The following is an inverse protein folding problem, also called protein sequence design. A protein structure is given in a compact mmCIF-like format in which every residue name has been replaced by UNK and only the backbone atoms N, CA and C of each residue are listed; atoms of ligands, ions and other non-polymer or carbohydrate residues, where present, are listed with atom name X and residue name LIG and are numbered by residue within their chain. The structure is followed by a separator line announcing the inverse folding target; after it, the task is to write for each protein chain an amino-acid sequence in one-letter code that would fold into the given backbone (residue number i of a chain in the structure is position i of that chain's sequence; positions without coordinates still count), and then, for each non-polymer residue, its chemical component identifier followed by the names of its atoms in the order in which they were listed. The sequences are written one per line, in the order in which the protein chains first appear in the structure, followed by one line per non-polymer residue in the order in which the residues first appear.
data_IF_073060963455
#
_entry.id   IF_073060963455
#
_cell.length_a   1.000
_cell.length_b   1.000
_cell.length_c   1.000
_cell.angle_alpha   90.00
_cell.angle_beta   90.00
_cell.angle_gamma   90.00
#
_symmetry.space_group_name_H-M   'P 1'
#
loop_
_entity.id
_entity.type
_entity.pdbx_description
1 polymer ?
#
# COMPACT_ATOMS: atom_id res chain seq x y z
N UNK A 1 4.44 -15.69 -8.07
CA UNK A 1 3.63 -14.99 -7.46
C UNK A 1 4.32 -13.57 -7.93
N UNK A 2 3.28 -12.63 -8.21
CA UNK A 2 3.49 -11.07 -8.40
C UNK A 2 5.00 -10.77 -7.68
N UNK A 3 5.10 -10.75 -6.55
CA UNK A 3 6.14 -10.44 -5.75
C UNK A 3 7.94 -11.26 -5.43
N UNK A 4 7.76 -12.38 -6.19
CA UNK A 4 8.31 -13.76 -5.94
C UNK A 4 8.58 -14.28 -4.74
N UNK A 5 7.96 -14.19 -3.81
CA UNK A 5 7.42 -14.28 -2.50
C UNK A 5 6.67 -15.54 -2.03
N UNK A 6 7.28 -16.45 -1.26
CA UNK A 6 6.21 -17.20 -0.28
C UNK A 6 5.49 -16.44 1.15
N UNK A 7 4.60 -16.23 0.51
CA UNK A 7 3.55 -16.00 1.85
C UNK A 7 2.61 -16.48 2.21
N UNK A 8 2.11 -16.95 3.49
CA UNK A 8 1.31 -17.71 4.12
C UNK A 8 -0.17 -17.17 3.80
N UNK A 9 -1.24 -17.87 3.21
CA UNK A 9 -2.33 -18.08 2.54
C UNK A 9 -2.91 -17.20 3.44
N UNK A 10 -3.02 -17.62 4.87
CA UNK A 10 -3.93 -16.98 5.80
C UNK A 10 -3.75 -16.37 6.68
N UNK A 11 -2.62 -15.31 5.83
CA UNK A 11 -2.01 -13.87 5.94
C UNK A 11 -3.01 -13.14 4.70
N UNK A 12 -3.56 -13.78 4.10
CA UNK A 12 -4.13 -12.80 2.99
C UNK A 12 -5.87 -12.74 2.95
N UNK A 13 -5.52 -11.37 2.85
CA UNK A 13 -7.33 -11.09 3.07
C UNK A 13 -7.79 -10.40 1.30
N UNK A 14 -8.50 -10.76 0.86
CA UNK A 14 -9.20 -10.57 -0.43
C UNK A 14 -10.10 -9.46 -0.30
N UNK A 15 -10.28 -8.46 -0.78
CA UNK A 15 -11.02 -7.20 -0.39
C UNK A 15 -11.30 -6.33 -1.49
N UNK A 16 -13.03 -5.77 -1.43
CA UNK A 16 -14.03 -5.33 -2.57
C UNK A 16 -12.93 -4.25 -2.88
N UNK A 17 -11.90 -4.35 -3.66
CA UNK A 17 -10.64 -3.44 -4.20
C UNK A 17 -9.90 -2.75 -2.78
N UNK A 18 -9.24 -1.74 -3.07
CA UNK A 18 -8.21 -1.67 -2.12
C UNK A 18 -8.82 -0.90 -1.29
N UNK A 19 -9.84 -0.41 -1.00
CA UNK A 19 -9.99 0.83 0.16
C UNK A 19 -10.60 0.38 1.07
N UNK A 20 -10.93 -1.04 1.59
CA UNK A 20 -11.38 -2.13 2.83
C UNK A 20 -10.28 -1.65 3.36
N UNK A 21 -8.54 -2.39 2.99
CA UNK A 21 -7.61 -2.51 3.77
C UNK A 21 -7.37 -1.44 4.00
N UNK A 22 -7.63 -0.22 3.46
CA UNK A 22 -6.89 0.99 3.75
C UNK A 22 -7.76 1.68 5.25
N UNK A 23 -8.80 1.70 5.09
CA UNK A 23 -9.86 1.91 5.79
C UNK A 23 -9.62 0.93 7.34
N UNK A 24 -9.23 -0.22 7.21
CA UNK A 24 -9.59 -1.23 8.48
C UNK A 24 -8.03 -1.02 9.18
N UNK A 25 -7.05 -0.67 8.38
CA UNK A 25 -5.87 -0.50 8.61
C UNK A 25 -5.65 0.40 10.09
N UNK A 26 -6.29 1.86 9.41
CA UNK A 26 -6.44 3.26 10.25
C UNK A 26 -7.40 2.52 11.14
N UNK A 27 -8.74 2.00 10.72
CA UNK A 27 -9.31 2.01 12.33
C UNK A 27 -9.38 1.19 13.40
N UNK A 28 -8.53 0.18 12.90
CA UNK A 28 -7.84 -0.68 14.25
C UNK A 28 -6.83 -0.18 14.91
N UNK A 29 -6.12 0.49 14.44
CA UNK A 29 -4.55 1.05 14.73
C UNK A 29 -4.88 2.50 15.18
N UNK A 30 -5.99 3.46 14.57
CA UNK A 30 -5.84 4.77 14.97
C UNK A 30 -6.97 4.79 16.48
N UNK A 31 -6.80 5.76 16.95
CA UNK A 31 -7.40 6.31 18.59
C UNK A 31 -6.89 7.24 18.75
N UNK A 32 -7.57 8.32 19.62
CA UNK A 32 -7.26 9.48 20.68
C UNK A 32 -6.16 9.66 21.03
N UNK A 33 -5.31 10.56 20.32
CA UNK A 33 -4.30 10.40 21.19
C UNK A 33 -2.92 9.37 20.53
N UNK A 34 -3.14 8.95 19.77
CA UNK A 34 -2.25 8.28 18.92
C UNK A 34 -2.09 8.95 17.28
N UNK A 35 -0.58 8.68 17.12
CA UNK A 35 -0.13 9.57 15.77
C UNK A 35 0.14 8.28 14.61
N UNK A 36 -0.42 8.80 13.24
CA UNK A 36 -0.57 8.31 12.11
C UNK A 36 0.54 9.02 10.74
N UNK A 37 1.50 8.79 10.55
CA UNK A 37 2.61 9.70 9.27
C UNK A 37 1.90 8.82 8.28
N UNK A 38 1.83 10.07 7.26
CA UNK A 38 1.25 9.79 6.36
C UNK A 38 1.75 11.01 5.09
N UNK A 39 1.69 10.86 3.85
CA UNK A 39 1.91 11.39 2.72
C UNK A 39 1.26 12.92 2.14
N UNK A 40 1.78 13.65 2.03
CA UNK A 40 1.14 14.68 1.51
C UNK A 40 1.83 16.01 0.54
N UNK A 41 1.12 15.82 -0.92
CA UNK A 41 0.05 15.21 -0.87
C UNK A 41 -0.20 13.59 -1.07
N UNK A 42 -1.31 12.97 -0.92
CA UNK A 42 -1.41 11.74 -0.46
C UNK A 42 -3.13 10.86 -1.11
N UNK A 43 -3.11 9.78 -1.23
CA UNK A 43 -4.65 9.68 -1.78
C UNK A 43 -5.39 10.21 -0.61
N UNK A 44 -6.45 10.50 -0.57
CA UNK A 44 -7.59 11.31 0.28
C UNK A 44 -8.23 10.49 1.50
N UNK A 45 -8.37 9.15 1.29
CA UNK A 45 -9.26 8.34 1.98
C UNK A 45 -8.20 8.43 3.78
N UNK A 46 -7.09 8.27 3.22
CA UNK A 46 -5.75 8.22 4.52
C UNK A 46 -6.11 9.10 5.49
N UNK A 47 -5.71 10.20 5.18
CA UNK A 47 -6.54 11.94 5.95
C UNK A 47 -7.72 11.41 6.68
N UNK A 48 -8.72 11.46 5.48
CA UNK A 48 -10.11 11.49 6.38
C UNK A 48 -10.21 10.36 7.24
N UNK A 49 -9.99 9.02 7.17
CA UNK A 49 -9.74 8.27 7.90
C UNK A 49 -9.13 8.19 9.15
N UNK A 50 -7.97 9.09 9.28
CA UNK A 50 -7.09 9.17 10.17
C UNK A 50 -8.19 10.39 11.49
N UNK A 51 -8.56 11.30 10.51
CA UNK A 51 -9.32 12.27 11.33
C UNK A 51 -10.65 11.34 12.36
N UNK A 52 -11.43 10.86 11.31
CA UNK A 52 -12.20 10.35 11.84
C UNK A 52 -12.09 9.03 12.90
N UNK A 53 -10.97 8.63 13.18
CA UNK A 53 -10.76 7.62 14.55
C UNK A 53 -10.55 8.74 15.51
N UNK A 54 -10.12 9.96 15.65
CA UNK A 54 -9.81 10.92 16.64
C UNK A 54 -8.18 10.79 16.61
N UNK A 55 -7.70 10.16 15.98
CA UNK A 55 -5.90 10.17 16.06
C UNK A 55 -5.35 11.40 15.31
N UNK A 56 -4.84 11.96 15.20
CA UNK A 56 -3.37 12.98 14.93
C UNK A 56 -2.56 12.70 13.60
N UNK A 57 -3.05 12.75 12.58
CA UNK A 57 -2.84 12.85 11.40
C UNK A 57 -1.43 13.45 11.07
N UNK A 58 0.31 13.20 11.19
CA UNK A 58 1.30 13.77 11.48
C UNK A 58 1.62 13.88 9.68
N UNK A 59 1.43 14.32 8.66
CA UNK A 59 2.36 14.43 7.17
C UNK A 59 3.26 14.78 7.52
N UNK A 60 3.94 13.80 6.15
CA UNK A 60 5.18 14.03 5.65
C UNK A 60 5.14 14.61 4.28
N UNK A 61 5.88 15.61 3.80
CA UNK A 61 5.31 16.79 2.86
C UNK A 61 6.43 15.91 1.43
N UNK A 62 5.99 16.01 0.66
CA UNK A 62 6.51 15.30 -0.68
C UNK A 62 6.42 16.78 -1.59
N UNK A 63 7.95 16.93 -1.64
CA UNK A 63 8.18 18.54 -2.04
C UNK A 63 8.92 18.36 -3.74
N UNK A 64 8.91 19.49 -4.05
CA UNK A 64 9.57 19.52 -5.27
C UNK A 64 11.18 19.45 -5.46
N UNK A 65 11.31 19.86 -4.20
CA UNK A 65 13.40 19.98 -4.14
C UNK A 65 13.67 18.04 -4.13
N UNK A 66 12.42 17.53 -3.68
CA UNK A 66 13.32 16.21 -3.91
C UNK A 66 11.82 15.52 -4.89
N UNK A 67 11.36 15.75 -5.85
CA UNK A 67 10.72 14.94 -6.99
C UNK A 67 9.81 14.78 -7.04
N UNK A 68 8.99 15.08 -5.86
CA UNK A 68 7.72 14.66 -5.20
C UNK A 68 8.01 13.44 -4.64
N UNK A 69 9.02 13.01 -4.01
CA UNK A 69 9.34 11.87 -3.56
C UNK A 69 9.38 11.97 -1.88
N UNK A 70 9.30 10.57 -1.24
CA UNK A 70 9.11 10.76 0.09
C UNK A 70 10.90 11.15 0.53
N UNK A 71 11.32 11.52 1.55
CA UNK A 71 12.33 11.71 2.08
C UNK A 71 12.21 10.50 3.36
N UNK A 72 13.11 9.37 3.43
CA UNK A 72 13.10 8.35 4.36
C UNK A 72 13.39 8.80 5.74
N UNK A 73 14.35 10.21 5.76
CA UNK A 73 15.17 10.86 6.86
C UNK A 73 13.44 11.63 7.57
N UNK A 74 12.96 12.23 7.05
CA UNK A 74 11.80 12.91 7.42
C UNK A 74 10.56 11.97 7.84
N UNK A 75 10.58 11.22 7.48
CA UNK A 75 9.28 10.25 8.05
C UNK A 75 10.45 9.62 9.20
N UNK A 76 11.19 9.39 9.62
CA UNK A 76 11.80 8.48 10.59
C UNK A 76 12.02 9.82 11.90
N UNK A 77 11.94 11.00 11.68
CA UNK A 77 12.12 12.03 12.34
C UNK A 77 10.64 12.59 13.01
N UNK A 78 9.66 11.99 12.46
CA UNK A 78 8.27 12.37 12.57
C UNK A 78 7.65 11.52 13.43
N UNK A 79 8.42 10.14 13.96
CA UNK A 79 8.06 9.06 14.20
C UNK A 79 8.27 9.52 16.09
N UNK A 80 7.48 9.23 16.92
CA UNK A 80 7.28 9.38 18.31
C UNK A 80 6.61 8.16 18.98
N UNK A 81 6.61 8.54 20.36
CA UNK A 81 6.34 7.02 21.08
C UNK A 81 4.72 7.16 20.85
N UNK A 82 4.21 7.60 20.22
CA UNK A 82 2.41 7.95 20.55
C UNK A 82 1.84 7.69 18.46
N UNK A 83 3.62 7.64 17.68
CA UNK A 83 3.28 7.21 16.45
C UNK A 83 2.51 5.28 16.68
N UNK A 84 1.90 5.16 15.70
CA UNK A 84 1.11 3.89 15.74
C UNK A 84 1.14 3.21 14.26
N UNK A 85 0.89 3.98 13.13
CA UNK A 85 0.84 3.66 11.62
C UNK A 85 1.80 4.64 11.19
N UNK A 86 2.51 3.91 10.17
CA UNK A 86 3.26 4.59 8.59
C UNK A 86 2.96 4.17 7.95
N UNK A 87 2.32 5.55 6.97
CA UNK A 87 1.81 4.91 5.34
C UNK A 87 2.30 5.39 4.64
N UNK A 88 2.58 4.37 3.55
CA UNK A 88 3.76 4.46 2.40
C UNK A 88 2.65 4.15 1.33
N UNK A 89 2.54 5.20 0.47
CA UNK A 89 2.51 5.07 -1.15
C UNK A 89 3.10 4.98 -1.93
N UNK A 90 3.72 4.20 -3.10
CA UNK A 90 4.68 3.70 -3.90
C UNK A 90 4.16 2.91 -4.67
N UNK A 91 4.43 3.37 -6.08
CA UNK A 91 4.36 4.40 -7.00
C UNK A 91 3.12 5.63 -5.57
N UNK A 92 3.80 6.81 -5.93
CA UNK A 92 2.73 7.73 -5.28
C UNK A 92 1.27 8.04 -6.11
N UNK A 93 0.31 8.35 -5.30
CA UNK A 93 -0.81 9.44 -5.90
C UNK A 93 -1.48 9.91 -4.76
N UNK A 94 -1.32 11.39 -5.50
CA UNK A 94 -1.60 11.79 -6.64
C UNK A 94 -0.23 12.10 -7.77
N UNK A 95 1.05 12.18 -7.09
CA UNK A 95 2.44 12.80 -7.65
C UNK A 95 2.97 12.03 -8.89
N UNK A 96 2.71 10.55 -9.12
CA UNK A 96 3.35 10.00 -9.43
C UNK A 96 4.61 9.40 -9.52
N UNK A 97 5.29 9.77 -8.30
CA UNK A 97 6.55 9.34 -7.99
C UNK A 97 6.96 8.27 -7.63
N UNK A 98 7.69 8.18 -7.53
CA UNK A 98 8.58 6.75 -7.81
C UNK A 98 9.79 6.57 -6.69
N UNK A 99 9.82 5.94 -5.50
CA UNK A 99 10.80 5.87 -4.70
C UNK A 99 11.96 4.59 -4.52
N UNK A 100 12.97 4.79 -5.15
CA UNK A 100 13.84 3.40 -5.35
C UNK A 100 14.75 2.75 -4.01
N UNK A 101 14.76 1.95 -4.48
CA UNK A 101 15.08 0.55 -3.27
C UNK A 101 16.07 1.63 -2.29
N UNK A 102 17.00 2.21 -2.55
CA UNK A 102 18.03 2.78 -1.80
C UNK A 102 17.49 3.49 -0.47
N UNK A 103 16.51 4.26 -0.61
CA UNK A 103 15.46 5.18 0.05
C UNK A 103 14.54 4.48 0.87
N UNK A 104 14.01 3.34 -0.04
CA UNK A 104 13.31 1.77 0.60
C UNK A 104 14.19 1.24 1.69
N UNK A 105 15.39 0.83 1.63
CA UNK A 105 16.68 -0.29 2.45
C UNK A 105 16.59 1.15 3.97
N UNK A 106 17.11 2.23 3.48
CA UNK A 106 17.02 3.23 4.95
C UNK A 106 16.40 3.30 5.56
N UNK A 107 14.92 3.70 4.99
CA UNK A 107 13.55 3.62 5.82
C UNK A 107 13.24 2.30 6.18
N UNK A 108 13.55 1.23 6.00
CA UNK A 108 13.42 -0.09 6.37
C UNK A 108 14.29 -0.36 7.78
N UNK A 109 15.71 -0.01 7.45
CA UNK A 109 16.67 -0.38 8.64
C UNK A 109 16.25 0.63 9.79
N UNK A 110 15.95 2.02 9.48
CA UNK A 110 15.27 2.97 10.49
C UNK A 110 14.59 2.48 11.36
N UNK A 111 13.17 2.30 10.19
CA UNK A 111 11.95 1.78 11.12
C UNK A 111 12.14 0.38 12.04
N UNK A 112 13.05 -0.29 11.79
CA UNK A 112 13.43 -1.34 12.98
C UNK A 112 14.08 -0.81 14.62
N UNK A 113 13.93 0.49 14.79
CA UNK A 113 13.72 1.16 15.79
C UNK A 113 12.79 1.35 16.67
N UNK A 114 11.95 1.27 15.82
CA UNK A 114 10.31 1.60 16.00
C UNK A 114 9.76 0.35 16.20
N UNK A 115 9.71 -1.01 16.87
CA UNK A 115 8.91 -1.98 16.90
C UNK A 115 7.40 -1.87 17.52
N UNK A 116 7.14 -0.78 18.19
CA UNK A 116 5.68 -0.47 18.06
C UNK A 116 4.99 0.39 17.11
N UNK A 117 5.69 0.46 16.37
CA UNK A 117 5.16 1.54 14.96
C UNK A 117 4.34 0.05 13.88
N UNK A 118 3.26 0.26 13.58
CA UNK A 118 2.74 -0.83 12.28
C UNK A 118 3.14 0.25 10.96
N UNK A 119 3.07 -0.75 9.75
CA UNK A 119 3.85 -0.29 8.67
C UNK A 119 2.39 -0.52 7.59
N UNK A 120 1.66 0.44 6.92
CA UNK A 120 1.08 0.27 5.70
C UNK A 120 1.76 0.95 4.00
N UNK A 121 2.35 -0.27 3.24
CA UNK A 121 2.65 -0.12 2.01
C UNK A 121 1.42 -0.66 0.84
N UNK A 122 0.78 0.99 0.65
CA UNK A 122 0.24 0.57 -0.31
C UNK A 122 0.75 0.72 -1.66
N UNK A 123 0.79 -0.41 -2.54
CA UNK A 123 1.69 -1.13 -3.29
C UNK A 123 0.98 -1.34 -5.04
N UNK A 124 -0.29 -0.43 -4.71
CA UNK A 124 -1.48 -1.06 -5.65
C UNK A 124 -1.02 -0.44 -7.07
N UNK A 125 0.20 0.40 -7.26
CA UNK A 125 0.87 0.75 -8.53
C UNK A 125 1.57 -0.08 -8.56
N UNK A 126 2.18 -0.66 -7.96
CA UNK A 126 3.72 -1.79 -8.51
C UNK A 126 4.25 -2.31 -9.63
N UNK A 127 2.88 -2.61 -10.54
CA UNK A 127 3.18 -2.99 -12.28
C UNK A 127 3.08 -1.64 -13.21
N UNK A 128 2.71 -0.44 -12.67
CA UNK A 128 3.01 0.91 -13.30
C UNK A 128 3.75 1.51 -12.76
N UNK A 129 5.38 0.80 -13.29
CA UNK A 129 6.58 1.62 -13.12
C UNK A 129 6.94 2.05 -14.29
N UNK A 130 7.96 2.68 -14.38
CA UNK A 130 8.56 3.07 -15.95
C UNK A 130 9.92 2.76 -16.00
N UNK A 131 10.53 3.06 -17.48
CA UNK A 131 12.02 2.72 -17.43
C UNK A 131 12.79 1.84 -16.81
N UNK A 132 12.05 0.78 -16.70
CA UNK A 132 12.80 -0.48 -17.18
C UNK A 132 13.01 -0.75 -15.17
N UNK A 133 12.47 0.28 -14.07
CA UNK A 133 12.56 0.29 -12.55
C UNK A 133 12.02 -0.99 -12.58
N UNK A 134 13.02 -1.62 -11.17
CA UNK A 134 11.77 -2.20 -10.38
C UNK A 134 11.46 -1.99 -8.91
N UNK A 135 10.42 -2.66 -8.67
CA UNK A 135 9.07 -2.28 -7.35
C UNK A 135 9.87 -2.75 -5.70
N UNK A 136 10.26 -1.95 -5.04
CA UNK A 136 11.45 -2.40 -4.07
C UNK A 136 9.98 -2.16 -2.65
N UNK A 137 9.18 -3.28 -2.88
CA UNK A 137 8.69 -3.91 -2.23
C UNK A 137 8.99 -4.01 -0.52
N UNK A 138 8.17 -4.03 0.85
CA UNK A 138 8.67 -4.04 2.18
C UNK A 138 8.80 -5.65 2.17
N UNK A 139 7.74 -6.35 1.42
CA UNK A 139 8.44 -7.86 1.56
C UNK A 139 9.95 -8.37 1.63
N UNK A 140 10.26 -7.51 0.95
CA UNK A 140 12.01 -7.77 1.50
C UNK A 140 12.56 -7.85 2.91
N UNK A 141 11.79 -7.21 3.85
CA UNK A 141 12.48 -6.88 4.78
C UNK A 141 11.47 -8.01 6.25
N UNK A 142 12.43 -8.81 6.03
CA UNK A 142 11.87 -10.22 7.17
C UNK A 142 11.41 -9.83 8.18
N UNK A 143 12.66 -8.66 9.24
CA UNK A 143 12.49 -7.90 10.33
C UNK A 143 10.93 -7.39 10.79
N UNK A 144 10.48 -7.10 9.37
CA UNK A 144 9.54 -5.81 9.56
C UNK A 144 7.98 -6.61 9.55
N UNK A 145 7.90 -7.81 8.93
CA UNK A 145 6.52 -8.46 9.07
C UNK A 145 5.34 -8.63 9.57
N UNK A 146 6.29 -8.96 11.27
CA UNK A 146 5.33 -9.19 12.09
C UNK A 146 4.31 -7.43 12.23
N UNK A 147 4.55 -6.66 11.71
CA UNK A 147 3.73 -5.69 11.92
C UNK A 147 3.90 -4.64 9.67
N UNK A 148 3.95 -5.45 9.29
CA UNK A 148 3.95 -5.18 7.82
C UNK A 148 2.13 -5.54 7.26
N UNK A 149 1.19 -4.24 7.05
CA UNK A 149 0.57 -4.53 5.95
C UNK A 149 0.84 -4.08 4.51
N UNK A 150 0.63 -4.91 3.46
CA UNK A 150 1.10 -4.94 2.21
C UNK A 150 -0.44 -4.57 1.64
N UNK A 151 -0.63 -3.44 0.88
CA UNK A 151 -2.02 -3.67 -0.20
C UNK A 151 -1.93 -3.41 -1.38
N UNK A 152 -2.82 -4.42 -2.27
CA UNK A 152 -2.07 -4.36 -3.70
C UNK A 152 -3.66 -4.32 -4.28
N UNK A 153 -3.74 -5.14 -5.33
CA UNK A 153 -4.98 -5.98 -6.15
C UNK A 153 -4.80 -5.46 -7.57
N UNK A 154 -6.04 -6.11 -8.19
CA UNK A 154 -6.72 -5.79 -9.67
C UNK A 154 -6.68 -4.62 -10.57
N UNK A 155 -7.30 -4.20 -9.55
CA UNK A 155 -7.73 -2.68 -10.11
C UNK A 155 -7.07 -1.44 -11.39
N UNK A 156 -5.51 -1.62 -10.78
CA UNK A 156 -5.00 -0.88 -11.66
C UNK A 156 -3.78 -1.64 -12.29
N UNK A 157 -3.02 -2.20 -12.05
CA UNK A 157 -2.43 -3.69 -12.81
C UNK A 157 -3.39 -3.99 -13.94
N UNK A 158 -4.29 -4.64 -13.94
CA UNK A 158 -5.01 -5.02 -14.50
C UNK A 158 -6.54 -4.82 -15.01
N UNK A 159 -6.50 -3.45 -14.75
CA UNK A 159 -7.23 -2.46 -15.58
C UNK A 159 -9.06 -2.85 -15.33
N UNK A 160 -8.69 -3.40 -14.18
CA UNK A 160 -9.95 -4.26 -13.35
C UNK A 160 -10.87 -3.21 -12.30
N UNK A 161 -10.72 -2.08 -12.18
CA UNK A 161 -11.64 -1.53 -11.02
C UNK A 161 -12.81 -1.48 -10.98
N UNK A 162 -13.82 -1.81 -12.45
CA UNK A 162 -15.38 -1.94 -12.00
C UNK A 162 -15.26 -3.69 -11.32
N UNK A 163 -14.19 -4.45 -11.48
CA UNK A 163 -14.32 -5.92 -10.63
C UNK A 163 -14.71 -5.55 -9.40
N UNK A 164 -13.79 -4.57 -8.25
CA UNK A 164 -13.81 -4.46 -6.95
C UNK A 164 -13.36 -5.64 -6.45
N UNK A 165 -11.63 -5.92 -6.78
CA UNK A 165 -10.80 -6.61 -6.13
C UNK A 165 -9.38 -6.06 -6.07
N UNK A 166 -9.20 -6.49 -4.69
CA UNK A 166 -8.43 -5.56 -3.97
C UNK A 166 -7.52 -6.81 -3.04
N UNK A 167 -6.44 -6.99 -2.89
CA UNK A 167 -5.66 -7.84 -1.90
C UNK A 167 -5.13 -7.47 -0.75
N UNK A 168 -4.96 -7.64 0.54
CA UNK A 168 -3.91 -7.30 1.11
C UNK A 168 -3.57 -8.23 2.11
N UNK A 169 -1.92 -8.51 2.36
CA UNK A 169 -1.30 -8.97 3.55
C UNK A 169 -1.02 -8.56 4.49
N UNK A 170 -1.40 -9.29 5.91
CA UNK A 170 -1.93 -9.02 7.49
C UNK A 170 -0.91 -9.50 7.90
N UNK A 171 -0.05 -8.26 9.08
CA UNK A 171 0.47 -9.08 10.28
C UNK A 171 -0.66 -10.84 10.92
N UNK A 172 0.45 -11.36 11.50
CA UNK A 172 -0.35 -12.40 12.20
C UNK A 172 -1.15 -11.88 13.39
N UNK A 173 -1.00 -11.10 14.03
CA UNK A 173 -1.33 -9.78 15.12
C UNK A 173 -2.89 -8.99 14.80
N UNK A 174 -3.29 -9.49 13.42
CA UNK A 174 -4.18 -8.52 13.34
C UNK A 174 -5.01 -9.13 12.53
N UNK A 175 -4.81 -10.18 11.18
CA UNK A 175 -5.26 -10.79 10.62
C UNK A 175 -7.06 -11.62 10.92
N UNK A 176 -6.73 -12.19 11.98
CA UNK A 176 -8.41 -12.18 12.81
C UNK A 176 -9.10 -11.07 13.18
N UNK A 177 -8.71 -10.20 13.45
CA UNK A 177 -9.46 -8.91 13.61
C UNK A 177 -9.65 -8.54 12.24
N UNK A 178 -9.49 -8.56 10.98
CA UNK A 178 -10.05 -8.08 9.91
C UNK A 178 -10.44 -8.93 9.44
N UNK A 179 -10.50 -9.68 9.29
CA UNK A 179 -11.36 -10.98 9.40
C UNK A 179 -12.89 -10.72 9.79
N UNK A 180 -12.96 -10.70 11.00
CA UNK A 180 -14.41 -10.55 11.66
C UNK A 180 -14.89 -9.49 11.17
N UNK A 181 -13.92 -7.82 10.65
CA UNK A 181 -14.29 -6.51 10.23
C UNK A 181 -15.21 -6.70 8.90
N UNK A 182 -14.37 -7.74 7.83
CA UNK A 182 -14.71 -7.97 6.95
C UNK A 182 -16.09 -8.94 6.55
N UNK A 183 -16.35 -10.12 7.81
CA UNK A 183 -17.27 -11.11 7.79
C UNK A 183 -18.38 -9.48 7.89
N UNK A 184 -18.32 -8.93 8.99
CA UNK A 184 -19.56 -7.81 9.29
C UNK A 184 -19.34 -6.74 8.43
N UNK A 185 -19.26 -6.52 7.56
CA UNK A 185 -19.12 -5.21 6.62
C UNK A 185 -19.49 -5.70 5.45
N UNK A 186 -18.87 -6.58 4.66
CA UNK A 186 -19.12 -7.30 3.10
C UNK A 186 -19.32 -8.31 3.06
N UNK A 187 -19.41 -9.10 4.20
CA UNK A 187 -18.55 -10.88 4.07
C UNK A 187 -18.34 -11.47 3.08
N UNK A 188 -18.29 -11.48 1.97
CA UNK A 188 -17.09 -11.69 1.18
C UNK A 188 -17.42 -10.90 -0.41
N UNK A 189 -15.92 -11.05 -1.44
CA UNK A 189 -16.17 -10.31 -1.99
C UNK A 189 -16.61 -11.55 -3.43
N UNK A 190 -17.62 -11.32 -4.69
CA UNK A 190 -18.69 -12.22 -5.21
C UNK A 190 -17.56 -12.74 -5.89
N UNK A 191 -18.03 -14.00 -6.04
CA UNK A 191 -17.65 -14.83 -6.51
C UNK A 191 -17.17 -14.74 -7.91
N UNK A 192 -17.69 -14.63 -9.00
CA UNK A 192 -17.28 -14.73 -10.31
C UNK A 192 -16.27 -13.51 -10.54
N UNK A 193 -15.95 -12.49 -9.64
CA UNK A 193 -15.08 -11.70 -9.79
C UNK A 193 -13.38 -12.47 -9.18
N UNK A 194 -13.62 -13.34 -8.01
CA UNK A 194 -12.66 -13.88 -7.65
C UNK A 194 -12.06 -15.05 -8.60
N UNK A 195 -13.05 -15.35 -9.39
CA UNK A 195 -12.59 -16.36 -10.72
C UNK A 195 -11.87 -16.09 -11.43
N UNK A 196 -12.10 -14.32 -11.94
CA UNK A 196 -11.86 -13.73 -12.73
C UNK A 196 -10.21 -12.85 -12.49
N UNK A 197 -10.09 -12.85 -11.41
CA UNK A 197 -8.63 -12.21 -10.41
C UNK A 197 -7.55 -13.70 -10.73
N UNK A 198 -8.31 -15.01 -10.30
CA UNK A 198 -7.46 -16.34 -10.30
C UNK A 198 -6.81 -16.06 -11.62
N UNK A 199 -7.78 -16.29 -12.70
CA UNK A 199 -7.67 -16.21 -14.28
C UNK A 199 -6.05 -14.48 -14.65
N UNK A 200 -6.83 -13.56 -13.78
CA UNK A 200 -5.89 -12.95 -14.14
C UNK A 200 -4.50 -13.02 -14.11
N UNK A 201 -4.13 -13.68 -12.70
CA UNK A 201 -3.10 -13.98 -12.31
C UNK A 201 -2.22 -15.05 -12.81
N UNK A 202 -2.78 -16.19 -13.05
CA UNK A 202 -2.68 -16.97 -14.22
C UNK A 202 -2.35 -17.22 -15.54
N UNK A 203 -2.63 -16.03 -15.91
CA UNK A 203 -2.79 -16.22 -17.46
C UNK A 203 -1.58 -14.96 -17.65
N UNK A 204 -1.24 -14.27 -19.16
CA UNK A 204 -0.20 -13.87 -19.45
C UNK A 204 -0.51 -12.31 -19.40
N UNK A 205 0.86 -11.88 -19.27
CA UNK A 205 1.63 -10.40 -18.79
C UNK A 205 1.12 -9.73 -20.53
N UNK A 206 0.33 -10.36 -20.98
CA UNK A 206 0.68 -9.48 -22.71
C UNK A 206 -0.50 -7.89 -22.35
N UNK A 207 -1.56 -8.40 -22.01
CA UNK A 207 -2.57 -7.49 -21.53
C UNK A 207 -1.97 -5.97 -20.76
N UNK A 208 -0.94 -6.58 -19.90
CA UNK A 208 -0.18 -5.30 -18.71
C UNK A 208 1.01 -4.49 -19.62
N UNK A 209 1.97 -5.54 -20.36
CA UNK A 209 3.01 -4.74 -21.47
C UNK A 209 2.30 -3.66 -21.97
N UNK A 210 1.23 -4.17 -23.13
CA UNK A 210 0.55 -3.53 -24.00
C UNK A 210 -0.44 -2.04 -23.58
N UNK A 211 -0.59 -2.19 -22.11
CA UNK A 211 -1.34 -0.82 -21.22
C UNK A 211 0.05 -0.44 -20.78
N UNK A 212 1.08 -0.61 -20.52
CA UNK A 212 2.32 -0.16 -20.27
C UNK A 212 2.55 0.72 -21.24
N UNK A 213 2.51 -0.23 -22.36
CA UNK A 213 3.48 0.86 -23.38
C UNK A 213 2.43 2.03 -24.14
N UNK A 214 0.94 1.91 -24.04
CA UNK A 214 0.14 3.15 -23.97
C UNK A 214 0.44 4.32 -23.14
N UNK A 215 0.80 3.76 -21.82
CA UNK A 215 0.47 5.09 -21.03
C UNK A 215 2.33 5.48 -20.59
N UNK A 216 3.22 4.81 -21.28
CA UNK A 216 4.33 5.27 -21.68
C UNK A 216 4.11 6.36 -22.52
N UNK A 217 3.52 5.65 -23.70
CA UNK A 217 3.64 6.92 -24.73
C UNK A 217 3.09 8.33 -24.62
N UNK A 218 1.84 8.18 -24.16
CA UNK A 218 1.03 9.21 -23.28
C UNK A 218 1.93 9.94 -22.53
N UNK A 219 2.88 9.37 -21.03
CA UNK A 219 3.84 9.99 -20.47
C UNK A 219 4.69 10.99 -21.54
N UNK A 220 5.36 10.38 -22.18
CA UNK A 220 6.12 11.45 -23.50
C UNK A 220 5.83 12.15 -24.25
N UNK A 221 4.23 11.91 -24.39
CA UNK A 221 3.74 13.23 -24.94
C UNK A 221 3.03 14.33 -24.63
N UNK A 222 3.07 14.75 -22.63
CA UNK A 222 2.77 15.24 -21.71
C UNK A 222 4.14 16.16 -21.19
N UNK A 223 5.25 15.54 -21.00
CA UNK A 223 6.69 15.94 -20.93
C UNK A 223 7.30 16.61 -21.99
#
# INVERSE_FOLDING_TARGET
SLYKKDVDPERIMIMPGGKPTMYYAIQMIGEPGAEIVHPTPGFPIYESMINYTGAKAVPYDLTKEKDLKFDPEKILSSITDKTRLVILINPNNPTGSFVEKPAIDFLAEGLKKHPHVYILSDEIYSRQIFDGKEMPTFFNYPDLQDRLIVLDGWSKAYSMTGWRMGWSVWPESLISHVTKLAINSFSCVNAPSQFAGIAALDGPDDSIHHMMEKFDQRRKLIH
#
